data_IF_179932269724
#
_entry.id   IF_179932269724
#
_cell.length_a   1.000
_cell.length_b   1.000
_cell.length_c   1.000
_cell.angle_alpha   90.00
_cell.angle_beta   90.00
_cell.angle_gamma   90.00
#
_symmetry.space_group_name_H-M   'P 1'
#
loop_
_entity.id
_entity.type
_entity.pdbx_description
1 polymer ?
#
# COMPACT_ATOMS: atom_id res chain seq x y z
N UNK A 1 13.45 -0.55 -5.60
CA UNK A 1 12.37 -0.85 -5.45
C UNK A 1 11.19 0.65 -5.57
N UNK A 2 11.15 1.19 -6.57
CA UNK A 2 10.55 2.44 -6.78
C UNK A 2 9.94 2.40 -8.33
N UNK A 3 9.74 1.28 -8.87
CA UNK A 3 9.71 1.53 -10.60
C UNK A 3 8.07 1.55 -10.99
N UNK A 4 7.20 1.10 -9.79
CA UNK A 4 5.82 1.66 -9.81
C UNK A 4 5.85 3.11 -10.45
N UNK A 5 6.10 4.15 -8.93
CA UNK A 5 5.96 5.28 -9.00
C UNK A 5 6.41 5.88 -9.60
N UNK A 6 7.62 5.50 -10.50
CA UNK A 6 7.98 6.36 -11.78
C UNK A 6 7.36 6.60 -12.76
N UNK A 7 6.20 5.19 -13.02
CA UNK A 7 5.42 5.28 -14.34
C UNK A 7 3.92 5.42 -14.15
N UNK A 8 3.49 6.35 -12.56
CA UNK A 8 2.13 6.66 -12.34
C UNK A 8 2.14 8.19 -12.90
N UNK A 9 0.89 8.29 -13.71
CA UNK A 9 0.03 8.80 -14.35
C UNK A 9 -0.27 10.00 -13.52
N UNK A 10 -0.14 11.07 -13.47
CA UNK A 10 -0.66 12.41 -13.01
C UNK A 10 -2.02 12.57 -12.67
N UNK A 11 -2.47 12.30 -13.93
CA UNK A 11 -4.05 12.63 -13.97
C UNK A 11 -5.06 11.56 -13.19
N UNK A 12 -4.57 10.26 -12.93
CA UNK A 12 -4.94 9.18 -12.38
C UNK A 12 -4.65 9.90 -10.90
N UNK A 13 -4.21 9.89 -10.34
CA UNK A 13 -3.50 10.88 -9.19
C UNK A 13 -4.51 11.52 -8.79
N UNK A 14 -5.00 12.82 -9.33
CA UNK A 14 -5.16 14.18 -10.12
C UNK A 14 -6.97 13.36 -9.53
N UNK A 15 -7.56 12.68 -10.38
CA UNK A 15 -8.97 11.83 -9.83
C UNK A 15 -9.24 11.72 -8.18
N UNK A 16 -7.93 11.20 -7.60
CA UNK A 16 -8.37 10.77 -6.24
C UNK A 16 -7.86 12.09 -5.50
N UNK A 17 -6.98 13.20 -5.85
CA UNK A 17 -6.92 14.17 -4.72
C UNK A 17 -7.72 15.35 -5.09
N UNK A 18 -8.58 15.18 -6.17
CA UNK A 18 -9.67 16.16 -6.39
C UNK A 18 -10.85 15.46 -5.51
N UNK A 19 -10.65 14.53 -5.17
CA UNK A 19 -11.92 13.81 -4.66
C UNK A 19 -11.94 13.43 -2.99
N UNK A 20 -10.56 14.16 -2.52
CA UNK A 20 -10.28 14.17 -1.20
C UNK A 20 -10.15 12.56 -1.14
N UNK A 21 -9.40 11.42 -1.79
CA UNK A 21 -9.86 9.79 -1.62
C UNK A 21 -8.75 9.44 -0.64
N UNK A 22 -8.63 8.80 0.00
CA UNK A 22 -7.72 8.27 0.71
C UNK A 22 -6.63 7.32 -0.23
N UNK A 23 -7.24 7.07 -1.48
CA UNK A 23 -6.22 6.01 -1.96
C UNK A 23 -5.52 7.31 -3.05
N UNK A 24 -5.55 8.76 -3.13
CA UNK A 24 -4.58 9.46 -3.91
C UNK A 24 -3.17 9.11 -2.92
N UNK A 25 -1.92 9.55 -4.04
CA UNK A 25 -0.72 9.04 -3.53
C UNK A 25 -0.35 10.64 -3.08
N UNK A 26 -0.36 10.92 -1.64
CA UNK A 26 -0.12 11.95 -0.67
C UNK A 26 1.03 12.14 -0.68
N UNK A 27 2.31 11.13 -1.08
CA UNK A 27 3.46 11.14 -0.40
C UNK A 27 4.40 10.38 -1.68
N UNK A 28 3.72 10.71 -2.83
CA UNK A 28 5.27 10.34 -3.76
C UNK A 28 6.13 10.95 -4.28
N UNK A 29 7.27 10.63 -4.26
CA UNK A 29 8.89 10.86 -4.16
C UNK A 29 8.88 11.67 -3.12
N UNK A 30 8.75 11.98 -2.01
CA UNK A 30 9.42 12.40 -1.06
C UNK A 30 10.02 11.40 0.11
N UNK A 31 11.30 11.92 0.46
CA UNK A 31 12.12 11.44 1.34
C UNK A 31 11.37 10.79 2.57
N UNK A 32 10.23 11.11 2.99
CA UNK A 32 8.97 11.28 4.32
C UNK A 32 8.29 9.53 3.59
N UNK A 33 8.38 8.90 2.44
CA UNK A 33 7.15 8.21 2.29
C UNK A 33 8.59 6.57 2.53
N UNK A 34 9.80 6.78 2.19
CA UNK A 34 10.99 5.68 2.12
C UNK A 34 11.40 6.08 3.92
N UNK A 35 11.09 7.03 4.70
CA UNK A 35 10.97 7.00 6.23
C UNK A 35 10.28 6.43 6.63
N UNK A 36 9.02 6.35 6.12
CA UNK A 36 8.12 5.81 6.59
C UNK A 36 8.46 4.27 7.15
N UNK A 37 8.20 3.77 5.35
CA UNK A 37 8.75 2.18 4.94
C UNK A 37 9.54 1.68 5.69
N UNK A 38 10.99 2.22 5.90
CA UNK A 38 12.08 2.11 6.97
C UNK A 38 11.74 1.71 8.02
N UNK A 39 10.90 2.72 8.64
CA UNK A 39 10.36 2.92 10.15
C UNK A 39 9.05 1.26 10.25
N UNK A 40 8.41 1.70 9.34
CA UNK A 40 7.47 0.35 9.43
C UNK A 40 7.90 -1.23 9.46
N UNK A 41 9.24 -1.07 8.58
CA UNK A 41 9.81 -2.09 8.16
C UNK A 41 10.33 -2.83 10.09
N UNK A 42 11.20 -1.68 10.17
CA UNK A 42 12.20 -2.01 11.50
C UNK A 42 10.85 -2.20 12.41
N UNK A 43 9.77 -1.80 12.72
CA UNK A 43 8.95 -2.25 14.28
C UNK A 43 8.50 -3.02 13.70
N UNK A 44 7.92 -3.60 12.35
CA UNK A 44 7.15 -5.20 12.16
C UNK A 44 8.22 -5.77 12.92
N UNK A 45 9.71 -5.75 12.30
CA UNK A 45 10.59 -7.12 12.61
C UNK A 45 10.57 -7.27 14.38
N UNK A 46 10.85 -5.67 15.14
CA UNK A 46 10.64 -6.16 15.87
C UNK A 46 9.35 -6.80 16.81
N UNK A 47 7.85 -6.97 15.92
CA UNK A 47 7.11 -7.50 16.91
C UNK A 47 6.83 -8.52 15.49
N UNK A 48 7.09 -9.76 15.53
CA UNK A 48 6.93 -10.47 14.99
C UNK A 48 5.11 -11.36 14.56
N UNK A 49 4.39 -11.22 16.00
CA UNK A 49 2.73 -10.95 15.30
C UNK A 49 2.48 -9.94 14.44
N UNK A 50 3.09 -8.64 14.16
CA UNK A 50 2.79 -7.55 13.41
C UNK A 50 2.97 -8.72 11.84
N UNK A 51 4.02 -9.02 11.85
CA UNK A 51 4.55 -9.52 10.33
C UNK A 51 3.60 -9.83 9.22
N UNK A 52 2.61 -10.64 9.45
CA UNK A 52 1.56 -10.79 8.34
C UNK A 52 0.95 -9.38 8.23
N UNK A 53 0.41 -8.78 9.14
CA UNK A 53 -0.22 -7.18 8.63
C UNK A 53 0.28 -6.27 8.11
N UNK A 54 1.72 -6.11 8.28
CA UNK A 54 2.67 -5.10 7.78
C UNK A 54 2.87 -5.48 5.99
N UNK A 55 2.90 -7.01 5.91
CA UNK A 55 3.26 -7.81 4.65
C UNK A 55 2.26 -7.05 3.84
N UNK A 56 1.14 -7.13 4.28
CA UNK A 56 -0.05 -7.24 3.52
C UNK A 56 -0.21 -6.34 3.27
N UNK A 57 -0.18 -5.14 4.07
CA UNK A 57 -0.14 -4.14 3.53
C UNK A 57 0.72 -3.24 2.86
N UNK A 58 1.70 -3.58 2.45
CA UNK A 58 2.37 -3.78 1.63
C UNK A 58 2.13 -4.16 0.23
N UNK A 59 1.40 -5.39 0.37
CA UNK A 59 1.06 -5.95 -0.65
C UNK A 59 -0.37 -5.01 -1.63
N UNK A 60 -1.19 -5.00 -0.78
CA UNK A 60 -2.52 -4.08 -0.73
C UNK A 60 -2.07 -2.93 -1.48
N UNK A 61 -0.77 -1.84 -0.89
CA UNK A 61 0.06 -0.53 -1.32
C UNK A 61 0.13 -0.40 -2.70
N UNK A 62 1.28 -1.54 -3.06
CA UNK A 62 1.94 -2.24 -4.45
C UNK A 62 0.47 -2.49 -5.81
N UNK A 63 -0.32 -3.31 -5.08
CA UNK A 63 -1.37 -3.48 -6.16
C UNK A 63 -2.51 -2.43 -6.30
N UNK A 64 -2.74 -1.47 -5.64
CA UNK A 64 -3.14 -0.61 -5.18
C UNK A 64 -2.97 0.91 -6.13
N UNK A 65 -1.08 0.77 -6.22
CA UNK A 65 -0.53 2.06 -7.06
C UNK A 65 -0.46 1.55 -8.61
N UNK A 66 -0.28 -0.01 -8.52
CA UNK A 66 -0.24 -1.16 -9.83
C UNK A 66 -1.79 -0.62 -10.97
N UNK A 67 -2.41 -0.95 -10.21
CA UNK A 67 -3.97 -1.05 -10.69
C UNK A 67 -4.98 0.37 -11.07
N UNK A 68 -4.33 1.43 -10.14
CA UNK A 68 -5.14 2.59 -10.23
C UNK A 68 -4.23 4.21 -10.70
N UNK A 69 -2.93 3.67 -10.54
CA UNK A 69 -2.36 4.61 -10.64
C UNK A 69 -1.50 4.64 -12.23
N UNK A 70 -1.85 3.78 -12.60
CA UNK A 70 -0.56 3.52 -13.66
C UNK A 70 -1.67 2.79 -14.82
N UNK A 71 -0.84 3.86 -15.88
CA UNK A 71 -2.28 3.34 -17.35
C UNK A 71 -2.26 2.08 -17.93
N UNK A 72 -2.39 1.12 -18.67
CA UNK A 72 -2.50 0.09 -19.04
C UNK A 72 -1.35 -0.19 -20.20
N UNK A 73 -0.68 0.74 -21.03
CA UNK A 73 0.55 0.74 -21.63
C UNK A 73 1.69 0.68 -20.41
N UNK A 74 1.81 1.58 -19.62
CA UNK A 74 2.52 1.53 -17.97
C UNK A 74 3.13 0.38 -17.89
N UNK A 75 1.47 -0.46 -17.33
CA UNK A 75 1.72 -1.32 -16.79
C UNK A 75 2.22 -2.42 -17.70
N UNK A 76 2.07 -2.60 -19.31
CA UNK A 76 2.65 -3.64 -19.54
C UNK A 76 4.15 -3.55 -19.82
N UNK A 77 4.57 -1.94 -19.95
CA UNK A 77 5.78 -1.61 -20.24
C UNK A 77 6.47 -2.24 -19.11
N UNK A 78 5.89 -1.83 -17.33
CA UNK A 78 6.78 -1.89 -16.26
C UNK A 78 6.79 -4.06 -16.49
N UNK A 79 5.28 -4.38 -16.37
CA UNK A 79 5.70 -5.97 -16.27
C UNK A 79 6.43 -6.40 -17.24
N UNK A 80 6.77 -5.83 -18.60
CA UNK A 80 7.97 -6.67 -19.84
C UNK A 80 9.15 -6.02 -19.02
N UNK A 81 9.44 -5.25 -18.22
CA UNK A 81 10.66 -4.72 -17.79
C UNK A 81 11.06 -5.59 -16.72
N UNK A 82 10.75 -5.85 -15.76
CA UNK A 82 10.32 -6.62 -14.94
C UNK A 82 10.52 -8.44 -14.96
N UNK A 83 9.99 -8.65 -15.88
CA UNK A 83 10.24 -10.26 -16.62
C UNK A 83 9.26 -11.19 -16.10
N UNK A 84 8.92 -12.62 -16.52
CA UNK A 84 8.38 -12.94 -15.83
C UNK A 84 8.53 -13.73 -14.82
N UNK A 85 10.09 -13.31 -14.05
CA UNK A 85 10.40 -13.67 -12.58
C UNK A 85 9.81 -12.54 -11.33
N UNK A 86 8.89 -11.77 -12.23
CA UNK A 86 7.96 -10.64 -10.99
C UNK A 86 6.95 -11.03 -10.83
N UNK A 87 6.30 -11.64 -9.85
CA UNK A 87 4.91 -12.00 -9.59
C UNK A 87 3.90 -10.84 -8.81
N UNK A 88 2.84 -10.42 -9.26
CA UNK A 88 2.60 -9.35 -8.47
C UNK A 88 1.70 -9.97 -7.36
N UNK A 89 2.03 -9.68 -6.18
CA UNK A 89 1.28 -9.96 -5.03
C UNK A 89 0.07 -10.19 -5.00
N UNK A 90 -0.29 -10.94 -4.66
CA UNK A 90 -2.25 -11.63 -4.70
C UNK A 90 -2.58 -10.92 -3.07
N UNK A 91 -3.73 -10.33 -3.51
CA UNK A 91 -4.19 -9.50 -2.20
C UNK A 91 -4.43 -10.68 -0.97
N UNK A 92 -4.18 -10.47 0.42
CA UNK A 92 -5.11 -11.10 1.39
C UNK A 92 -6.29 -11.15 1.26
N UNK A 93 -7.06 -12.31 1.50
CA UNK A 93 -8.17 -12.53 1.80
C UNK A 93 -8.52 -11.90 3.24
N UNK A 94 -7.47 -12.07 3.86
CA UNK A 94 -7.70 -11.72 5.24
C UNK A 94 -7.69 -10.56 5.83
N UNK A 95 -8.43 -9.61 6.52
CA UNK A 95 -8.69 -9.06 7.21
C UNK A 95 -7.88 -8.96 8.36
N UNK A 96 -6.90 -7.74 8.33
CA UNK A 96 -6.52 -7.75 9.58
C UNK A 96 -6.92 -6.91 10.82
N UNK A 97 -6.96 -7.30 12.29
CA UNK A 97 -7.92 -6.03 13.00
C UNK A 97 -6.10 -6.07 14.25
N UNK A 98 -6.48 -4.50 14.82
CA UNK A 98 -5.09 -4.43 15.47
C UNK A 98 -5.54 -5.09 16.81
N UNK A 99 -4.52 -5.95 17.76
CA UNK A 99 -4.47 -6.12 18.53
C UNK A 99 -5.07 -5.32 19.78
N UNK A 100 -6.12 -5.34 20.66
CA UNK A 100 -6.53 -4.47 21.85
C UNK A 100 -5.53 -4.29 22.82
N UNK A 101 -4.27 -5.16 22.49
CA UNK A 101 -3.50 -4.78 23.38
C UNK A 101 -2.15 -4.64 23.38
N UNK A 102 -2.35 -4.14 22.27
CA UNK A 102 -1.67 -3.03 21.19
C UNK A 102 -0.41 -2.58 21.93
N UNK A 103 1.12 -2.31 21.93
CA UNK A 103 2.08 -1.42 22.22
C UNK A 103 1.63 -0.15 20.91
N UNK A 104 2.36 0.94 21.81
CA UNK A 104 2.23 1.85 20.90
C UNK A 104 2.96 1.83 19.65
N UNK A 105 4.12 0.94 19.49
CA UNK A 105 5.07 0.61 18.06
C UNK A 105 4.33 -0.23 17.24
N UNK A 106 3.31 -1.24 18.23
CA UNK A 106 2.41 -2.17 16.83
C UNK A 106 1.19 -1.16 16.64
N UNK A 107 0.89 -0.30 17.43
CA UNK A 107 -0.45 0.64 16.51
C UNK A 107 0.22 1.23 15.47
N UNK A 108 1.68 1.77 15.33
CA UNK A 108 2.18 2.48 13.94
C UNK A 108 2.08 1.67 13.01
N UNK A 109 2.73 -0.17 13.15
CA UNK A 109 2.26 -1.08 12.30
C UNK A 109 0.27 -1.14 11.99
N UNK A 110 -0.51 -1.24 12.56
CA UNK A 110 -1.46 -1.06 12.37
C UNK A 110 -2.03 -0.33 11.33
N UNK A 111 -1.82 1.50 11.80
CA UNK A 111 -2.64 2.47 10.84
C UNK A 111 -1.26 2.40 9.99
N UNK A 112 -0.52 2.15 9.87
CA UNK A 112 0.41 1.52 8.29
C UNK A 112 -0.67 1.16 7.54
N UNK A 113 -0.72 -0.47 7.95
CA UNK A 113 -1.84 -0.99 7.39
C UNK A 113 -3.39 -0.61 6.95
N UNK A 114 -4.05 -0.18 7.93
CA UNK A 114 -5.15 0.99 7.44
C UNK A 114 -5.08 1.91 6.04
N UNK A 115 -3.96 2.57 6.45
CA UNK A 115 -3.46 3.50 5.62
C UNK A 115 -3.61 2.42 3.79
N UNK A 116 -3.08 1.71 3.85
CA UNK A 116 -2.57 1.09 2.52
C UNK A 116 -3.65 -0.02 2.19
N UNK A 117 -4.84 -0.52 3.06
CA UNK A 117 -5.69 -1.15 2.59
C UNK A 117 -6.86 -0.55 2.08
N UNK A 118 -6.99 0.22 1.78
CA UNK A 118 -8.42 1.45 1.23
C UNK A 118 -9.09 0.85 0.20
N UNK A 119 -8.48 -0.02 -0.90
CA UNK A 119 -9.31 -0.70 -1.85
C UNK A 119 -10.20 -1.55 -1.33
N UNK A 120 -9.93 -2.47 -0.18
CA UNK A 120 -11.58 -2.81 0.26
C UNK A 120 -12.59 -2.12 0.87
N UNK A 121 -12.54 -0.58 0.77
CA UNK A 121 -13.75 -0.16 1.07
C UNK A 121 -14.70 0.03 0.26
N UNK A 122 -13.91 0.01 -1.16
CA UNK A 122 -14.63 0.38 -2.16
C UNK A 122 -14.93 -1.41 -2.96
N UNK A 123 -14.65 -2.19 -3.25
CA UNK A 123 -14.46 -3.09 -3.62
C UNK A 123 -14.26 -4.45 -2.91
N UNK A 124 -14.45 -4.34 -1.57
CA UNK A 124 -15.51 -5.39 -0.46
C UNK A 124 -16.75 -4.87 0.35
N UNK A 125 -17.09 -3.96 0.03
CA UNK A 125 -17.80 -2.87 1.20
C UNK A 125 -17.48 -3.14 2.26
N UNK A 126 -16.41 -3.22 2.46
CA UNK A 126 -16.51 -3.71 3.92
C UNK A 126 -15.96 -1.81 4.44
N UNK A 127 -16.28 -1.73 5.77
CA UNK A 127 -16.48 -0.46 6.31
C UNK A 127 -14.57 -0.30 6.56
N UNK A 128 -13.86 1.09 5.94
CA UNK A 128 -12.82 1.47 6.46
C UNK A 128 -12.54 1.28 8.32
N UNK A 129 -11.61 0.89 9.10
CA UNK A 129 -11.52 0.82 10.10
C UNK A 129 -11.32 2.37 10.40
N UNK A 130 -12.17 2.58 11.56
CA UNK A 130 -12.65 4.05 12.01
C UNK A 130 -11.12 5.08 12.79
#
# INVERSE_FOLDING_TARGET
QMDILMHADPWFNGLYEERNDSRRLSHLHTPSMLKEWVTLNNLARKHPRMASMHRDGHCAEAVMWLVHHLTDDAKQALLTRLGPAVRIPSLSEKHHECPEDATTEEKAVCAGYYKKVTCATCHSKAIPPS
#
